data_IF_142940603707
#
_entry.id   IF_142940603707
#
_cell.length_a   1.000
_cell.length_b   1.000
_cell.length_c   1.000
_cell.angle_alpha   90.00
_cell.angle_beta   90.00
_cell.angle_gamma   90.00
#
_symmetry.space_group_name_H-M   'P 1'
#
loop_
_entity.id
_entity.type
_entity.pdbx_description
1 polymer ?
#
# COMPACT_ATOMS: atom_id res chain seq x y z
N UNK A 1 -24.76 -1.52 17.24
CA UNK A 1 -23.60 -1.49 16.49
C UNK A 1 -22.14 -1.55 17.07
N UNK A 2 -21.55 -2.29 17.57
CA UNK A 2 -20.00 -2.85 18.43
C UNK A 2 -18.88 -2.58 17.52
N UNK A 3 -18.94 -2.89 16.25
CA UNK A 3 -17.88 -2.96 15.21
C UNK A 3 -17.48 -1.63 14.57
N UNK A 4 -18.27 -0.52 14.84
CA UNK A 4 -18.21 1.00 13.71
C UNK A 4 -16.91 1.54 14.08
N UNK A 5 -17.01 1.85 15.59
CA UNK A 5 -15.71 1.99 15.85
C UNK A 5 -14.17 1.52 15.65
N UNK A 6 -14.10 0.10 15.08
CA UNK A 6 -12.86 -0.29 14.88
C UNK A 6 -12.72 -0.22 13.33
N UNK A 7 -13.76 -0.38 12.75
CA UNK A 7 -14.10 0.11 11.40
C UNK A 7 -13.32 1.16 10.98
N UNK A 8 -13.84 2.15 11.80
CA UNK A 8 -13.33 3.76 11.62
C UNK A 8 -12.02 3.90 11.77
N UNK A 9 -11.39 3.13 12.87
CA UNK A 9 -9.91 3.38 13.38
C UNK A 9 -9.62 2.49 12.00
N UNK A 10 -9.76 1.78 11.34
CA UNK A 10 -9.29 0.38 10.48
C UNK A 10 -9.06 1.20 8.93
N UNK A 11 -9.84 2.10 9.04
CA UNK A 11 -9.98 3.35 7.63
C UNK A 11 -9.18 4.12 7.11
N UNK A 12 -8.89 4.71 8.83
CA UNK A 12 -8.30 5.69 9.39
C UNK A 12 -6.40 5.33 8.87
N UNK A 13 -6.19 4.24 9.59
CA UNK A 13 -5.23 3.33 9.36
C UNK A 13 -4.65 3.37 7.95
N UNK A 14 -5.71 3.10 7.07
CA UNK A 14 -5.34 2.57 6.17
C UNK A 14 -4.87 3.85 4.71
N UNK A 15 -5.99 4.54 5.43
CA UNK A 15 -6.16 6.07 4.62
C UNK A 15 -4.22 6.63 4.88
N UNK A 16 -4.05 6.55 6.49
CA UNK A 16 -2.32 6.82 6.59
C UNK A 16 -1.02 5.87 6.20
N UNK A 17 -1.45 4.62 5.61
CA UNK A 17 -0.55 3.70 5.13
C UNK A 17 -0.48 4.15 3.41
N UNK A 18 -1.51 4.85 2.89
CA UNK A 18 -1.89 5.20 1.57
C UNK A 18 -1.10 6.12 1.34
N UNK A 19 -0.90 7.38 2.74
CA UNK A 19 -0.31 8.32 2.59
C UNK A 19 1.59 8.34 2.52
N UNK A 20 2.21 7.05 3.22
CA UNK A 20 3.24 6.53 3.76
C UNK A 20 3.42 6.10 2.61
N UNK A 21 3.12 5.27 1.75
CA UNK A 21 2.98 4.47 0.27
C UNK A 21 3.14 5.63 -0.63
N UNK A 22 2.30 6.74 -0.75
CA UNK A 22 2.35 8.25 -1.79
C UNK A 22 3.77 8.92 -1.39
N UNK A 23 4.22 9.25 -0.50
CA UNK A 23 5.70 9.51 -0.09
C UNK A 23 7.08 8.24 -0.41
N UNK A 24 6.77 7.23 -0.32
CA UNK A 24 7.81 6.49 -0.91
C UNK A 24 8.01 6.51 -2.50
N UNK A 25 6.40 6.51 -2.68
CA UNK A 25 6.70 6.55 -4.51
C UNK A 25 6.96 7.55 -5.24
N UNK A 26 6.69 8.80 -4.50
CA UNK A 26 7.63 9.95 -4.93
C UNK A 26 9.27 10.07 -4.54
N UNK A 27 9.70 9.71 -3.34
CA UNK A 27 11.14 9.63 -2.99
C UNK A 27 11.96 8.31 -4.02
N UNK A 28 11.20 7.18 -4.50
CA UNK A 28 12.02 6.46 -5.65
C UNK A 28 11.60 7.19 -7.33
N UNK A 29 10.69 7.51 -7.22
CA UNK A 29 10.64 8.21 -8.69
C UNK A 29 12.14 9.51 -8.96
N UNK A 30 12.10 9.86 -7.85
CA UNK A 30 12.93 11.55 -7.96
C UNK A 30 14.39 10.55 -8.29
N UNK A 31 14.48 9.29 -7.34
CA UNK A 31 16.01 8.66 -7.77
C UNK A 31 16.01 8.67 -9.20
N UNK A 32 17.67 8.32 -9.15
CA UNK A 32 18.29 7.83 -10.88
C UNK A 32 17.76 5.86 -10.97
N UNK A 33 16.09 6.10 -11.55
CA UNK A 33 15.89 5.21 -11.55
C UNK A 33 15.40 4.83 -13.68
N UNK A 34 15.03 3.73 -14.20
CA UNK A 34 15.14 3.35 -15.61
C UNK A 34 13.81 4.53 -15.89
N UNK A 35 12.99 4.79 -17.04
CA UNK A 35 12.36 5.04 -17.56
C UNK A 35 10.93 4.41 -17.31
N UNK A 36 10.92 3.32 -18.05
CA UNK A 36 10.07 2.32 -17.76
C UNK A 36 9.88 1.89 -15.85
N UNK A 37 10.46 1.93 -15.19
CA UNK A 37 9.97 2.05 -13.47
C UNK A 37 9.39 3.57 -13.54
N UNK A 38 10.22 4.39 -13.43
CA UNK A 38 9.48 5.76 -13.55
C UNK A 38 8.16 5.73 -13.54
N UNK A 39 7.29 5.29 -14.92
CA UNK A 39 6.45 5.29 -15.44
C UNK A 39 5.56 4.48 -14.53
N UNK A 40 6.16 3.08 -14.29
CA UNK A 40 5.05 1.73 -13.69
C UNK A 40 4.76 2.70 -12.18
N UNK A 41 6.30 3.35 -11.53
CA UNK A 41 5.57 3.88 -10.19
C UNK A 41 4.68 5.23 -10.24
N UNK A 42 4.86 5.95 -11.02
CA UNK A 42 3.91 6.76 -11.63
C UNK A 42 2.44 6.34 -11.49
N UNK A 43 2.21 5.10 -12.06
CA UNK A 43 1.29 4.43 -12.06
C UNK A 43 0.29 4.47 -11.13
N UNK A 44 1.03 3.45 -9.76
CA UNK A 44 0.67 3.22 -9.00
C UNK A 44 0.70 4.33 -7.79
N UNK A 45 1.48 5.73 -8.07
CA UNK A 45 0.95 6.57 -7.21
C UNK A 45 -0.29 7.03 -8.04
N UNK A 46 -0.62 7.28 -9.23
CA UNK A 46 -2.20 7.65 -9.23
C UNK A 46 -3.09 6.97 -8.81
N UNK A 47 -2.54 5.33 -8.86
CA UNK A 47 -4.07 4.77 -8.39
C UNK A 47 -3.75 5.06 -6.80
N UNK A 48 -2.75 5.05 -6.08
CA UNK A 48 -2.66 5.24 -4.78
C UNK A 48 -3.75 6.24 -4.11
N UNK A 49 -3.61 7.46 -5.01
CA UNK A 49 -3.97 8.56 -4.81
C UNK A 49 -5.81 8.50 -4.71
N UNK A 50 -6.17 7.40 -6.06
CA UNK A 50 -7.69 7.62 -6.02
C UNK A 50 -7.91 6.70 -4.68
N UNK A 51 -7.57 5.68 -4.70
CA UNK A 51 -8.12 4.55 -3.36
C UNK A 51 -7.94 5.39 -1.95
N UNK A 52 -6.70 6.18 -1.97
CA UNK A 52 -6.79 7.37 -0.24
C UNK A 52 -8.09 8.09 -0.45
N UNK A 53 -8.84 8.77 -1.35
CA UNK A 53 -9.59 9.91 -1.41
C UNK A 53 -10.65 8.75 -1.41
N UNK A 54 -11.25 7.40 -1.88
CA UNK A 54 -12.07 6.77 -1.90
C UNK A 54 -12.22 6.50 -0.59
N UNK A 55 -11.09 6.43 0.22
CA UNK A 55 -10.99 5.47 1.57
C UNK A 55 -11.31 6.59 2.62
N UNK A 56 -11.06 8.23 2.36
CA UNK A 56 -11.55 9.44 2.71
C UNK A 56 -13.30 9.50 2.51
N UNK A 57 -13.54 9.41 1.84
CA UNK A 57 -15.29 9.36 1.51
C UNK A 57 -15.59 8.54 1.89
N UNK A 58 -15.24 7.53 2.40
CA UNK A 58 -15.78 6.17 3.13
C UNK A 58 -15.94 6.92 4.39
N UNK A 59 -15.24 7.48 4.79
CA UNK A 59 -14.71 7.88 6.31
C UNK A 59 -15.47 8.56 6.78
N UNK A 60 -15.93 9.52 5.82
CA UNK A 60 -16.75 10.72 5.96
C UNK A 60 -18.21 10.13 6.33
N UNK A 61 -18.32 9.57 4.92
CA UNK A 61 -20.09 8.64 5.08
C UNK A 61 -19.95 7.68 6.37
N UNK A 62 -19.02 7.27 7.13
CA UNK A 62 -19.54 6.57 8.08
C UNK A 62 -19.15 7.81 9.76
N UNK A 63 -18.94 8.75 9.46
CA UNK A 63 -18.67 10.16 10.01
C UNK A 63 -20.37 10.43 10.26
N UNK A 64 -21.02 10.44 9.15
CA UNK A 64 -22.56 10.90 9.21
C UNK A 64 -23.49 9.90 9.73
N UNK A 65 -23.27 8.39 10.06
CA UNK A 65 -23.55 7.67 11.23
C UNK A 65 -23.14 7.96 12.50
N UNK A 66 -22.03 8.57 13.22
CA UNK A 66 -21.54 8.76 14.20
C UNK A 66 -21.44 10.05 14.79
N UNK A 67 -22.83 10.78 14.63
CA UNK A 67 -22.71 12.21 15.35
C UNK A 67 -22.08 12.76 16.31
N UNK A 68 -20.40 13.12 16.89
CA UNK A 68 -19.80 13.95 17.46
C UNK A 68 -19.09 12.81 18.28
N UNK A 69 -18.81 11.69 17.80
CA UNK A 69 -18.03 10.56 19.30
C UNK A 69 -16.81 10.56 18.93
N UNK A 70 -16.25 11.78 18.28
CA UNK A 70 -14.99 11.22 17.58
C UNK A 70 -14.06 11.94 17.08
N UNK A 71 -13.23 12.90 17.73
CA UNK A 71 -11.94 13.27 17.40
C UNK A 71 -10.57 12.15 17.78
N UNK A 72 -10.21 11.68 16.66
CA UNK A 72 -9.23 10.60 17.12
C UNK A 72 -8.03 11.50 16.37
N UNK A 73 -7.16 11.94 17.39
CA UNK A 73 -5.62 12.30 17.43
C UNK A 73 -5.27 11.10 16.77
N UNK A 74 -4.55 11.58 15.18
CA UNK A 74 -3.47 11.07 15.31
C UNK A 74 -2.01 10.31 15.90
N UNK A 75 -2.00 8.94 16.82
CA UNK A 75 -0.69 8.68 16.93
C UNK A 75 0.62 8.50 16.02
N UNK A 76 1.17 9.11 15.93
CA UNK A 76 2.46 9.26 15.13
C UNK A 76 3.22 7.63 14.59
N UNK A 77 3.45 6.96 13.34
CA UNK A 77 4.07 6.12 13.40
C UNK A 77 4.96 6.17 12.13
N UNK A 78 6.07 5.30 12.32
CA UNK A 78 7.26 5.85 11.54
C UNK A 78 7.16 5.65 10.48
N UNK A 79 8.15 6.50 9.84
CA UNK A 79 7.67 6.30 8.33
C UNK A 79 9.08 5.77 7.73
N UNK A 80 8.63 4.34 7.03
CA UNK A 80 9.26 3.49 6.33
C UNK A 80 9.98 4.70 4.75
N UNK A 81 11.28 4.85 5.17
CA UNK A 81 11.85 5.39 4.55
C UNK A 81 12.35 5.05 3.20
N UNK A 82 12.51 5.49 1.97
CA UNK A 82 13.38 4.84 0.77
C UNK A 82 14.79 5.43 1.14
N UNK A 83 15.69 4.60 1.77
CA UNK A 83 17.19 5.28 1.73
C UNK A 83 17.79 5.77 0.69
N UNK A 84 18.55 6.79 0.08
CA UNK A 84 19.14 7.06 -0.98
C UNK A 84 20.21 5.95 -1.19
N UNK A 85 20.50 4.78 -0.49
CA UNK A 85 21.77 4.22 -0.62
C UNK A 85 21.15 2.60 -1.09
N UNK A 86 19.84 2.47 -1.17
CA UNK A 86 19.45 1.37 -1.38
C UNK A 86 19.25 1.55 -3.32
N UNK A 87 20.00 0.10 -3.53
CA UNK A 87 19.73 -0.24 -4.89
C UNK A 87 18.05 -0.31 -5.42
N UNK A 88 17.94 -0.59 -6.51
CA UNK A 88 16.35 0.17 -7.16
C UNK A 88 15.59 -1.18 -6.81
N UNK A 89 16.46 -2.63 -6.71
CA UNK A 89 15.37 -3.64 -6.88
C UNK A 89 14.92 -3.57 -5.28
N UNK A 90 15.73 -3.44 -4.39
CA UNK A 90 15.39 -3.32 -3.03
C UNK A 90 14.64 -2.20 -2.40
N UNK A 91 14.43 -1.17 -3.32
CA UNK A 91 13.63 0.59 -3.72
C UNK A 91 12.07 -0.49 -3.65
N UNK A 92 12.07 -1.06 -5.05
CA UNK A 92 10.71 -1.83 -5.52
C UNK A 92 10.62 -3.08 -4.45
N UNK A 93 11.26 -3.58 -3.91
CA UNK A 93 10.59 -4.63 -2.44
C UNK A 93 10.27 -3.80 -1.44
N UNK A 94 10.49 -2.97 -0.85
CA UNK A 94 9.92 -2.09 -0.26
C UNK A 94 8.75 -1.85 -0.52
N UNK A 95 8.32 -1.06 -1.24
CA UNK A 95 6.92 -0.48 -2.36
C UNK A 95 6.01 -1.46 -2.16
N UNK A 96 6.70 -2.52 -2.96
CA UNK A 96 5.60 -3.37 -2.57
C UNK A 96 5.42 -4.32 -1.47
N UNK A 97 6.04 -4.39 -0.57
CA UNK A 97 5.96 -4.77 1.11
C UNK A 97 5.11 -3.71 1.48
N UNK A 98 5.02 -2.91 1.56
CA UNK A 98 4.15 -1.94 1.58
C UNK A 98 2.39 -1.41 1.25
N UNK A 99 2.38 -2.01 -0.20
CA UNK A 99 1.34 -2.73 -0.82
C UNK A 99 1.08 -3.71 -0.37
N UNK A 100 1.46 -4.54 0.16
CA UNK A 100 1.14 -6.00 0.64
C UNK A 100 0.41 -5.37 2.09
N UNK A 101 1.47 -4.77 3.16
CA UNK A 101 0.47 -4.21 3.97
C UNK A 101 -0.26 -3.71 3.73
N UNK A 102 -0.76 -2.91 2.98
CA UNK A 102 -2.31 -2.30 2.46
C UNK A 102 -3.41 -3.31 2.35
N UNK A 103 -2.97 -4.49 1.46
CA UNK A 103 -3.97 -4.86 1.26
C UNK A 103 -4.44 -6.10 2.47
N UNK A 104 -3.65 -6.22 3.60
CA UNK A 104 -3.71 -6.91 4.50
C UNK A 104 -4.77 -6.13 5.53
N UNK A 105 -4.35 -5.01 5.69
CA UNK A 105 -4.92 -3.94 6.08
C UNK A 105 -6.34 -4.05 5.88
N UNK A 106 -6.55 -3.97 4.18
CA UNK A 106 -7.99 -4.68 3.98
C UNK A 106 -8.79 -5.46 4.49
N UNK A 107 -7.81 -7.00 4.26
CA UNK A 107 -8.29 -8.09 4.74
C UNK A 107 -8.94 -8.09 6.30
N UNK A 108 -8.48 -7.25 6.78
CA UNK A 108 -8.93 -6.92 8.60
C UNK A 108 -9.74 -5.82 8.42
N UNK A 109 -10.20 -5.06 7.63
CA UNK A 109 -11.20 -4.36 7.77
C UNK A 109 -12.19 -4.52 7.01
N UNK A 110 -12.11 -5.84 6.53
CA UNK A 110 -13.56 -7.09 5.05
C UNK A 110 -13.98 -7.41 6.29
N UNK A 111 -12.82 -8.38 7.47
CA UNK A 111 -13.53 -8.91 8.67
C UNK A 111 -14.38 -8.30 9.65
N UNK A 112 -13.85 -7.40 9.74
CA UNK A 112 -14.67 -6.54 10.64
C UNK A 112 -16.42 -5.82 10.16
N UNK A 113 -16.44 -5.78 8.75
CA UNK A 113 -17.63 -5.31 8.23
C UNK A 113 -18.22 -6.88 7.63
N UNK A 114 -18.03 -7.78 7.98
CA UNK A 114 -18.63 -9.13 7.94
C UNK A 114 -20.14 -9.31 8.19
N UNK A 115 -20.63 -8.76 9.29
CA UNK A 115 -21.72 -9.30 9.95
C UNK A 115 -22.17 -7.14 9.74
N UNK A 116 -21.80 -6.38 9.02
CA UNK A 116 -22.38 -5.00 8.42
C UNK A 116 -22.85 -4.78 7.73
N UNK A 117 -24.08 -3.23 8.07
CA UNK A 117 -24.44 -3.44 6.34
C UNK A 117 -23.57 -2.37 5.28
N UNK A 118 -22.46 -2.35 5.53
CA UNK A 118 -21.69 -1.76 4.84
C UNK A 118 -21.59 -2.64 3.30
N UNK A 119 -21.51 -1.67 2.20
CA UNK A 119 -20.88 -2.23 0.69
C UNK A 119 -19.46 -2.61 1.06
N UNK A 120 -18.98 -3.75 0.90
CA UNK A 120 -17.46 -4.13 1.00
C UNK A 120 -17.00 -4.44 -0.34
N UNK A 121 -18.03 -4.19 -1.74
CA UNK A 121 -17.33 -4.98 -3.09
C UNK A 121 -16.09 -3.64 -3.11
N UNK A 122 -16.14 -2.32 -2.66
CA UNK A 122 -14.97 -1.69 -2.95
C UNK A 122 -13.64 -1.78 -2.34
N UNK A 123 -14.00 -2.09 -1.27
CA UNK A 123 -12.50 -2.58 -0.39
C UNK A 123 -12.13 -3.82 -0.77
N UNK A 124 -12.68 -4.81 -1.11
CA UNK A 124 -12.96 -5.97 -2.28
C UNK A 124 -11.71 -5.55 -3.32
N UNK A 125 -12.40 -4.86 -4.27
CA UNK A 125 -11.26 -3.78 -5.23
C UNK A 125 -10.55 -3.61 -5.18
N UNK A 126 -10.63 -2.50 -3.83
CA UNK A 126 -8.84 -2.08 -3.32
C UNK A 126 -8.13 -3.05 -2.98
N UNK A 127 -8.04 -3.70 -2.03
CA UNK A 127 -7.22 -5.40 -1.61
C UNK A 127 -6.89 -5.81 -2.90
N UNK A 128 -7.51 -6.22 -3.85
CA UNK A 128 -7.03 -7.04 -5.28
C UNK A 128 -6.21 -5.98 -6.49
N UNK A 129 -6.63 -4.50 -6.24
CA UNK A 129 -5.67 -3.71 -6.68
C UNK A 129 -4.07 -3.20 -5.90
N UNK A 130 -4.02 -3.23 -4.68
CA UNK A 130 -2.80 -3.41 -3.65
C UNK A 130 -2.41 -4.47 -4.21
N UNK A 131 -2.80 -5.51 -4.09
CA UNK A 131 -1.82 -7.53 -4.39
C UNK A 131 -1.10 -7.31 -5.58
N UNK A 132 -2.33 -6.85 -6.83
CA UNK A 132 -1.72 -6.68 -8.62
C UNK A 132 -0.45 -5.63 -8.28
N UNK A 133 -0.63 -4.49 -7.92
CA UNK A 133 0.71 -3.44 -7.81
C UNK A 133 1.95 -4.28 -7.03
N UNK A 134 1.41 -4.99 -6.05
CA UNK A 134 2.69 -5.44 -5.43
C UNK A 134 3.12 -6.40 -6.05
N UNK A 135 2.63 -7.73 -6.81
CA UNK A 135 3.08 -8.87 -7.43
C UNK A 135 3.87 -8.13 -8.81
N UNK A 136 3.50 -7.10 -9.10
CA UNK A 136 4.21 -6.35 -10.56
C UNK A 136 5.21 -6.33 -9.86
N UNK A 137 5.34 -5.63 -9.22
CA UNK A 137 6.94 -4.63 -8.03
C UNK A 137 7.85 -5.74 -8.26
N UNK A 138 7.30 -7.13 -7.43
CA UNK A 138 8.09 -7.86 -7.18
C UNK A 138 8.78 -8.69 -7.96
N UNK A 139 7.56 -8.84 -8.91
CA UNK A 139 8.24 -9.37 -10.61
C UNK A 139 9.16 -8.41 -11.13
N UNK A 140 9.48 -7.04 -11.27
CA UNK A 140 9.85 -6.20 -11.64
C UNK A 140 11.63 -6.21 -10.84
N UNK A 141 11.52 -6.45 -9.46
CA UNK A 141 12.75 -6.45 -8.47
C UNK A 141 13.63 -7.76 -9.21
N UNK A 142 12.55 -9.50 -9.32
CA UNK A 142 13.68 -9.98 -9.73
C UNK A 142 14.13 -10.25 -10.99
N UNK A 143 13.70 -9.60 -11.71
CA UNK A 143 14.23 -9.66 -13.06
C UNK A 143 15.69 -8.83 -13.18
N UNK A 144 15.43 -8.11 -11.95
CA UNK A 144 16.83 -7.22 -11.89
C UNK A 144 18.09 -7.44 -11.10
N UNK A 145 18.06 -8.82 -10.55
CA UNK A 145 18.81 -9.90 -10.22
C UNK A 145 19.78 -10.23 -10.99
N UNK A 146 20.93 -9.94 -11.09
CA UNK A 146 21.77 -10.90 -11.76
C UNK A 146 21.61 -12.44 -11.81
N UNK A 147 21.50 -13.53 -12.84
CA UNK A 147 21.54 -14.34 -12.95
C UNK A 147 22.52 -15.25 -11.84
N UNK A 148 21.76 -16.07 -11.04
CA UNK A 148 23.46 -16.60 -10.30
C UNK A 148 23.52 -18.00 -10.88
N UNK A 149 24.10 -17.66 -12.39
CA UNK A 149 24.51 -18.42 -12.66
C UNK A 149 25.25 -19.85 -11.85
N UNK A 150 24.90 -20.63 -11.28
CA UNK A 150 25.58 -21.59 -10.69
C UNK A 150 26.91 -22.25 -11.44
N UNK A 151 28.33 -21.62 -11.48
CA UNK A 151 29.40 -22.03 -12.59
C UNK A 151 30.16 -23.04 -11.57
N UNK A 152 29.15 -24.57 -11.39
CA UNK A 152 30.10 -25.06 -11.00
C UNK A 152 31.08 -25.50 -12.56
N UNK A 153 32.31 -25.10 -12.13
CA UNK A 153 33.79 -25.45 -12.96
C UNK A 153 34.95 -25.86 -12.22
N UNK A 154 34.89 -27.31 -12.05
CA UNK A 154 36.04 -27.59 -11.86
C UNK A 154 36.85 -28.04 -13.22
N UNK A 155 37.99 -27.39 -13.31
CA UNK A 155 38.87 -27.72 -14.42
C UNK A 155 40.20 -28.77 -13.52
N UNK A 156 40.25 -29.46 -14.03
CA UNK A 156 40.92 -30.57 -14.16
C UNK A 156 42.24 -30.37 -14.92
#
# INVERSE_FOLDING_TARGET
MENVKAIVKQVVKIWRLYKTQQTMLIAAMRGEIPFHLRKLLSRDYMICSLLKKEMANFYDGLRCCMADMYHIRPETNVGVGVDGRDDIAAVLRKIAIAHRQIAAEHAILLDLAEDSNINTEIIHQHRRQMKKMADELMTQSERMQPEVKEHGYIFF
#
